data_IF_106315510071
#
_entry.id   IF_106315510071
#
_cell.length_a   1.000
_cell.length_b   1.000
_cell.length_c   1.000
_cell.angle_alpha   90.00
_cell.angle_beta   90.00
_cell.angle_gamma   90.00
#
_symmetry.space_group_name_H-M   'P 1'
#
loop_
_entity.id
_entity.type
_entity.pdbx_description
1 polymer ?
#
# COMPACT_ATOMS: atom_id res chain seq x y z
N UNK A 1 12.52 5.86 22.52
CA UNK A 1 12.39 5.46 21.55
C UNK A 1 11.44 5.16 20.83
N UNK A 2 9.82 4.46 21.66
CA UNK A 2 9.13 4.22 20.63
C UNK A 2 8.39 5.45 19.57
N UNK A 3 8.45 6.72 20.33
CA UNK A 3 7.87 8.02 19.45
C UNK A 3 9.12 8.24 18.21
N UNK A 4 10.26 7.92 18.64
CA UNK A 4 11.01 8.53 17.47
C UNK A 4 10.56 7.30 16.01
N UNK A 5 10.48 5.72 16.46
CA UNK A 5 9.71 5.13 15.22
C UNK A 5 8.77 5.42 14.78
N UNK A 6 7.76 6.03 15.49
CA UNK A 6 6.43 6.80 15.16
C UNK A 6 6.98 7.27 14.12
N UNK A 7 7.50 8.81 14.61
CA UNK A 7 7.89 9.71 13.85
C UNK A 7 8.46 9.05 12.30
N UNK A 8 9.24 8.36 12.38
CA UNK A 8 10.20 8.01 11.19
C UNK A 8 9.34 6.96 10.27
N UNK A 9 7.89 6.48 11.12
CA UNK A 9 7.18 5.71 10.12
C UNK A 9 6.15 6.88 9.34
N UNK A 10 5.52 7.96 10.07
CA UNK A 10 5.05 8.91 9.59
C UNK A 10 5.79 9.41 8.82
N UNK A 11 6.82 9.52 8.56
CA UNK A 11 7.81 10.50 7.66
C UNK A 11 7.91 9.39 5.97
N UNK A 12 8.11 8.33 6.25
CA UNK A 12 8.04 7.09 5.27
C UNK A 12 6.55 7.35 4.86
N UNK A 13 5.55 7.30 5.48
CA UNK A 13 4.78 7.47 4.67
C UNK A 13 4.25 8.92 3.88
N UNK A 14 4.89 9.89 4.23
CA UNK A 14 4.55 10.78 3.26
C UNK A 14 5.72 11.09 2.03
N UNK A 15 6.47 10.47 2.14
CA UNK A 15 7.91 9.77 0.87
C UNK A 15 6.52 9.15 0.48
N UNK A 16 6.53 7.88 0.55
CA UNK A 16 5.82 7.06 -0.13
C UNK A 16 4.18 7.07 -1.35
N UNK A 17 3.90 8.29 -0.51
CA UNK A 17 2.13 9.10 -0.62
C UNK A 17 3.14 10.24 -1.76
N UNK A 18 4.07 11.07 -1.30
CA UNK A 18 4.92 11.42 -2.64
C UNK A 18 4.66 10.80 -4.04
N UNK A 19 5.97 9.90 -3.77
CA UNK A 19 6.03 8.93 -4.82
C UNK A 19 4.69 8.55 -5.41
N UNK A 20 4.18 7.78 -4.68
CA UNK A 20 2.55 7.04 -5.66
C UNK A 20 1.85 8.83 -6.15
N UNK A 21 1.85 9.38 -5.63
CA UNK A 21 1.05 10.61 -6.16
C UNK A 21 2.05 10.62 -7.85
N UNK A 22 2.99 11.06 -7.27
CA UNK A 22 3.81 11.52 -9.18
C UNK A 22 4.33 10.26 -9.50
N UNK A 23 3.70 8.85 -9.57
CA UNK A 23 3.80 7.67 -10.34
C UNK A 23 1.73 7.77 -11.02
N UNK A 24 0.92 7.90 -10.25
CA UNK A 24 -0.10 7.72 -10.60
C UNK A 24 0.19 9.40 -11.58
N UNK A 25 0.40 10.32 -11.43
CA UNK A 25 0.43 11.38 -12.54
C UNK A 25 1.44 10.74 -13.61
N UNK A 26 2.43 10.55 -13.81
CA UNK A 26 2.90 9.68 -14.99
C UNK A 26 1.93 8.57 -15.75
N UNK A 27 1.59 7.73 -14.67
CA UNK A 27 0.95 7.13 -15.20
C UNK A 27 -0.60 7.71 -16.21
N UNK A 28 -0.99 8.30 -15.74
CA UNK A 28 -1.83 9.25 -16.46
C UNK A 28 -1.41 9.92 -17.66
N UNK A 29 -0.20 10.65 -17.24
CA UNK A 29 0.44 10.96 -19.06
C UNK A 29 0.48 9.64 -20.13
N UNK A 30 1.18 9.05 -19.17
CA UNK A 30 1.81 7.79 -20.49
C UNK A 30 0.00 7.09 -21.02
N UNK A 31 -0.60 7.26 -20.42
CA UNK A 31 -2.05 6.62 -21.20
C UNK A 31 -2.36 7.58 -21.97
N UNK A 32 -2.49 8.66 -21.48
CA UNK A 32 -2.75 10.30 -22.21
C UNK A 32 -1.90 10.32 -23.51
N UNK A 33 -0.74 10.17 -23.80
CA UNK A 33 0.09 10.26 -25.03
C UNK A 33 0.11 9.01 -25.84
N UNK A 34 -0.79 7.51 -24.87
CA UNK A 34 -0.84 6.35 -25.90
C UNK A 34 -2.12 6.52 -26.50
N UNK A 35 -3.39 6.74 -25.92
CA UNK A 35 -4.14 7.10 -26.54
C UNK A 35 -4.59 7.90 -27.74
N UNK A 36 -3.69 9.22 -27.29
CA UNK A 36 -3.29 10.33 -28.97
C UNK A 36 -2.77 9.94 -29.96
N UNK A 37 -1.62 9.13 -29.14
CA UNK A 37 -0.71 8.48 -30.50
C UNK A 37 -1.53 7.56 -31.03
N UNK A 38 -2.37 6.72 -30.89
CA UNK A 38 -3.14 5.71 -31.40
C UNK A 38 -3.98 6.67 -32.56
N UNK A 39 -4.27 7.90 -32.20
CA UNK A 39 -4.74 8.66 -33.59
C UNK A 39 -4.36 9.09 -34.90
N UNK A 40 -2.90 8.88 -34.55
CA UNK A 40 -2.28 9.21 -35.56
C UNK A 40 -1.59 7.91 -35.98
N UNK A 41 -2.07 6.64 -35.48
CA UNK A 41 -1.29 5.07 -35.60
C UNK A 41 0.09 4.85 -35.29
N UNK A 42 0.13 5.65 -34.56
CA UNK A 42 2.25 5.74 -33.94
C UNK A 42 1.37 5.09 -32.22
N UNK A 43 0.98 4.24 -32.18
CA UNK A 43 0.69 3.90 -30.29
C UNK A 43 2.08 4.07 -29.64
N UNK A 44 2.23 4.18 -28.47
CA UNK A 44 3.45 4.37 -27.49
C UNK A 44 3.41 2.56 -27.33
N UNK A 45 5.18 2.10 -27.42
CA UNK A 45 5.81 0.84 -27.29
C UNK A 45 5.72 0.65 -25.86
N UNK A 46 5.15 -0.75 -25.94
CA UNK A 46 5.05 -0.87 -24.46
C UNK A 46 4.65 0.31 -22.91
N UNK A 47 3.88 0.79 -23.56
CA UNK A 47 2.76 1.74 -22.96
C UNK A 47 1.88 0.51 -21.60
N UNK A 48 1.66 -0.29 -22.29
CA UNK A 48 0.54 -0.90 -20.96
C UNK A 48 1.56 -1.70 -19.93
N UNK A 49 2.95 -2.22 -20.91
CA UNK A 49 3.71 -1.98 -19.53
C UNK A 49 4.22 -1.28 -18.35
N UNK A 50 4.50 0.04 -18.98
CA UNK A 50 4.68 0.90 -17.91
C UNK A 50 3.62 1.45 -17.31
N UNK A 51 2.17 0.98 -17.66
CA UNK A 51 1.53 2.09 -16.98
C UNK A 51 0.60 0.26 -15.80
N UNK A 52 1.03 -0.91 -16.17
CA UNK A 52 1.09 -1.67 -14.91
C UNK A 52 1.86 -2.00 -13.98
N UNK A 53 3.21 -1.06 -14.38
CA UNK A 53 4.40 -1.24 -13.60
C UNK A 53 3.86 0.01 -12.62
N UNK A 54 3.91 1.13 -13.03
CA UNK A 54 3.63 2.35 -12.46
C UNK A 54 2.01 2.17 -11.40
N UNK A 55 0.71 1.18 -11.89
CA UNK A 55 -0.13 0.79 -11.28
C UNK A 55 0.25 -0.01 -9.78
N UNK A 56 0.85 -0.64 -9.81
CA UNK A 56 1.48 -1.32 -9.20
C UNK A 56 2.50 -0.84 -7.75
N UNK A 57 3.02 -0.09 -8.55
CA UNK A 57 3.88 1.42 -7.59
C UNK A 57 3.09 2.23 -6.82
N UNK A 58 2.09 2.90 -7.44
CA UNK A 58 0.72 3.32 -6.66
C UNK A 58 -0.30 2.63 -5.69
N UNK A 59 -0.60 1.40 -6.08
CA UNK A 59 -1.47 0.72 -4.56
C UNK A 59 -0.33 0.21 -4.08
N UNK A 60 0.77 -0.16 -4.32
CA UNK A 60 1.70 -0.47 -3.09
C UNK A 60 2.38 0.92 -2.07
N UNK A 61 2.52 1.62 -2.91
CA UNK A 61 3.15 2.76 -2.37
C UNK A 61 2.16 3.81 -1.37
N UNK A 62 0.50 3.63 -2.16
CA UNK A 62 -0.68 4.19 -1.06
C UNK A 62 -1.07 3.60 0.10
N UNK A 63 -1.06 2.45 0.41
CA UNK A 63 -1.65 1.58 1.14
C UNK A 63 -1.35 2.28 2.52
N UNK A 64 -0.52 2.61 3.07
CA UNK A 64 -0.66 3.20 4.32
C UNK A 64 -0.93 4.46 4.41
N UNK A 65 -1.14 5.37 3.00
CA UNK A 65 -2.03 6.39 3.56
C UNK A 65 -3.38 6.01 3.17
N UNK A 66 -4.22 5.37 2.35
CA UNK A 66 -5.08 4.71 2.47
C UNK A 66 -5.90 4.22 3.77
N UNK A 67 -4.92 3.59 4.38
CA UNK A 67 -5.25 3.18 5.91
C UNK A 67 -5.40 4.48 7.07
N UNK A 68 -4.39 5.50 6.68
CA UNK A 68 -4.04 6.54 7.88
C UNK A 68 -5.88 7.64 7.41
N UNK A 69 -6.30 7.19 6.33
CA UNK A 69 -7.01 8.35 6.11
C UNK A 69 -8.63 7.65 6.19
N UNK A 70 -8.13 5.97 6.02
CA UNK A 70 -9.54 5.36 5.49
C UNK A 70 -9.58 4.28 6.37
N UNK A 71 -8.98 3.98 7.51
CA UNK A 71 -9.71 2.93 8.31
C UNK A 71 -10.96 2.40 8.27
N UNK A 72 -11.23 1.93 7.82
CA UNK A 72 -12.55 1.37 7.49
C UNK A 72 -14.06 1.85 7.50
N UNK A 73 -13.85 3.07 6.59
CA UNK A 73 -14.90 4.06 6.43
C UNK A 73 -17.01 3.23 6.79
N UNK A 74 -16.51 2.39 5.91
CA UNK A 74 -17.89 1.06 5.60
C UNK A 74 -18.14 0.54 7.21
N UNK A 75 -17.05 0.01 7.45
CA UNK A 75 -17.33 -1.04 8.61
C UNK A 75 -17.62 0.22 10.06
N UNK A 76 -16.49 1.66 10.21
CA UNK A 76 -17.41 2.57 10.98
C UNK A 76 -18.52 3.38 11.31
N UNK A 77 -19.13 3.55 10.08
CA UNK A 77 -20.61 3.56 10.06
C UNK A 77 -21.55 2.88 10.51
N UNK A 78 -21.69 1.39 10.37
CA UNK A 78 -22.27 0.50 11.18
C UNK A 78 -21.72 0.43 12.80
N UNK A 79 -20.94 0.75 13.21
CA UNK A 79 -20.21 0.35 14.21
C UNK A 79 -20.31 1.18 15.17
N UNK A 80 -20.83 2.66 14.45
CA UNK A 80 -21.17 3.74 15.41
C UNK A 80 -22.35 3.83 16.40
N UNK A 81 -22.91 2.80 15.73
CA UNK A 81 -24.64 2.67 16.45
C UNK A 81 -24.22 1.30 17.69
N UNK A 82 -23.04 0.91 17.78
CA UNK A 82 -22.72 -0.07 18.89
C UNK A 82 -22.13 0.82 20.16
N UNK A 83 -22.17 -0.19 20.45
CA UNK A 83 -21.98 0.10 22.33
C UNK A 83 -20.60 0.41 22.45
N UNK A 84 -19.97 0.89 23.68
CA UNK A 84 -17.99 1.58 23.13
C UNK A 84 -17.29 0.17 23.27
N UNK A 85 -17.83 -1.32 23.94
CA UNK A 85 -16.90 -2.43 24.89
C UNK A 85 -17.24 -3.36 23.09
N UNK A 86 -18.39 -3.20 22.32
CA UNK A 86 -18.45 -3.74 21.18
C UNK A 86 -17.49 -3.23 20.06
N UNK A 87 -17.75 -2.06 20.13
CA UNK A 87 -16.68 -1.24 18.67
C UNK A 87 -15.52 -1.68 19.10
N UNK A 88 -14.87 -1.50 20.76
CA UNK A 88 -13.59 -1.57 20.70
C UNK A 88 -12.77 -3.25 20.62
N UNK A 89 -13.98 -4.04 20.75
CA UNK A 89 -13.61 -5.72 20.26
C UNK A 89 -13.57 -5.79 18.42
N UNK A 90 -14.42 -5.48 17.76
CA UNK A 90 -14.12 -5.10 16.64
C UNK A 90 -13.52 -4.55 15.78
N UNK A 91 -13.18 -3.27 16.37
CA UNK A 91 -11.62 -2.94 16.15
C UNK A 91 -10.09 -3.64 16.11
N UNK A 92 -10.25 -4.26 17.19
CA UNK A 92 -9.16 -5.15 17.75
C UNK A 92 -9.14 -6.30 16.71
N UNK A 93 -9.86 -7.00 16.44
CA UNK A 93 -10.38 -8.08 15.69
C UNK A 93 -9.90 -7.90 14.34
N UNK A 94 -10.67 -6.44 13.64
CA UNK A 94 -10.21 -6.13 12.09
C UNK A 94 -8.24 -5.63 12.04
N UNK A 95 -8.37 -5.10 13.05
CA UNK A 95 -6.71 -4.31 13.35
C UNK A 95 -5.97 -5.36 13.16
N UNK A 96 -6.08 -6.94 13.90
CA UNK A 96 -5.39 -7.80 14.10
C UNK A 96 -5.55 -9.01 13.06
N UNK A 97 -6.51 -9.34 12.19
CA UNK A 97 -6.84 -9.75 11.31
C UNK A 97 -6.15 -9.38 9.98
N UNK A 98 -6.54 -7.99 9.74
CA UNK A 98 -5.33 -7.18 8.57
C UNK A 98 -4.08 -7.58 9.13
N UNK A 99 -3.53 -7.05 10.74
CA UNK A 99 -1.92 -7.45 10.67
C UNK A 99 -2.02 -8.69 10.17
N UNK A 100 -2.08 -9.61 10.66
CA UNK A 100 -1.51 -11.23 10.55
C UNK A 100 -1.81 -11.39 8.56
N UNK A 101 -2.68 -11.21 7.39
CA UNK A 101 -3.13 -11.20 6.46
C UNK A 101 -1.82 -10.21 6.03
N UNK A 102 -2.05 -9.46 5.94
CA UNK A 102 -0.43 -8.03 5.33
C UNK A 102 0.79 -8.76 5.81
N UNK A 103 1.07 -9.28 6.85
CA UNK A 103 1.86 -9.65 6.89
C UNK A 103 2.65 -11.12 6.70
N UNK A 104 1.60 -12.09 5.96
CA UNK A 104 1.79 -12.76 4.96
C UNK A 104 2.17 -12.65 3.55
N UNK A 105 1.41 -11.82 3.35
CA UNK A 105 1.35 -11.05 2.12
C UNK A 105 2.76 -10.64 1.60
N UNK A 106 3.14 -9.67 2.65
CA UNK A 106 4.43 -8.73 2.82
C UNK A 106 5.92 -9.97 2.76
N UNK A 107 5.44 -11.10 3.66
CA UNK A 107 5.86 -12.31 3.40
C UNK A 107 6.14 -13.23 1.86
N UNK A 108 5.16 -13.76 1.49
CA UNK A 108 5.26 -14.12 -0.11
C UNK A 108 5.49 -13.29 -0.92
N UNK A 109 5.23 -11.68 -0.98
CA UNK A 109 5.42 -11.29 -1.81
C UNK A 109 7.53 -11.14 -2.13
N UNK A 110 7.86 -10.92 -0.99
CA UNK A 110 9.62 -11.76 -1.30
C UNK A 110 9.93 -12.66 -1.50
N UNK A 111 9.19 -13.81 -0.99
CA UNK A 111 9.90 -15.27 -1.87
C UNK A 111 9.36 -15.09 -3.04
N UNK A 112 8.63 -14.17 -3.90
CA UNK A 112 7.75 -14.48 -5.12
C UNK A 112 8.94 -13.39 -5.93
N UNK A 113 8.74 -12.66 -5.43
CA UNK A 113 9.94 -11.29 -5.61
C UNK A 113 11.70 -12.38 -6.09
N UNK A 114 12.05 -12.74 -5.10
CA UNK A 114 13.33 -13.59 -5.27
C UNK A 114 13.32 -15.08 -5.87
N UNK A 115 12.17 -15.45 -6.24
CA UNK A 115 11.85 -16.67 -7.62
C UNK A 115 11.80 -16.15 -8.23
N UNK A 116 10.85 -15.06 -8.83
CA UNK A 116 10.76 -14.14 -10.28
C UNK A 116 12.41 -13.63 -10.66
N UNK A 117 13.04 -13.32 -9.46
CA UNK A 117 14.73 -12.60 -9.76
C UNK A 117 15.60 -14.10 -10.36
N UNK A 118 15.52 -15.01 -9.24
CA UNK A 118 15.89 -16.33 -10.00
C UNK A 118 15.35 -16.76 -11.37
N UNK A 119 14.60 -16.64 -11.96
CA UNK A 119 13.95 -17.27 -13.07
C UNK A 119 14.30 -16.32 -14.28
N UNK A 120 14.20 -15.26 -14.23
CA UNK A 120 14.90 -14.29 -15.04
C UNK A 120 13.70 -13.78 -15.89
N UNK A 121 12.62 -13.97 -15.22
CA UNK A 121 10.93 -13.12 -15.88
C UNK A 121 11.83 -11.42 -16.00
N UNK A 122 11.07 -11.36 -17.41
CA UNK A 122 11.18 -10.00 -18.18
C UNK A 122 9.68 -9.70 -18.51
N UNK A 123 9.83 -8.50 -18.95
CA UNK A 123 8.90 -7.84 -19.57
C UNK A 123 8.60 -8.22 -21.14
N UNK A 124 7.66 -8.60 -21.63
CA UNK A 124 7.61 -9.00 -23.01
C UNK A 124 8.50 -8.12 -24.21
N UNK A 125 8.08 -6.84 -23.96
CA UNK A 125 7.99 -5.69 -25.09
C UNK A 125 9.52 -4.86 -24.34
N UNK A 126 9.46 -4.58 -23.12
CA UNK A 126 10.51 -3.60 -22.74
C UNK A 126 11.91 -4.16 -22.47
N UNK A 127 11.62 -5.87 -22.36
CA UNK A 127 12.71 -6.54 -21.16
C UNK A 127 13.22 -6.12 -20.06
N UNK A 128 11.75 -5.78 -19.13
CA UNK A 128 12.34 -4.74 -17.59
C UNK A 128 11.96 -5.93 -17.05
N UNK A 129 12.99 -6.12 -15.75
CA UNK A 129 13.55 -6.81 -14.25
C UNK A 129 11.92 -6.34 -13.61
N UNK A 130 10.90 -7.08 -13.86
CA UNK A 130 9.50 -7.02 -13.25
C UNK A 130 9.94 -7.58 -11.98
N UNK A 131 10.74 -8.33 -11.29
CA UNK A 131 11.07 -8.28 -9.73
C UNK A 131 11.15 -7.10 -9.30
N UNK A 132 11.77 -5.93 -9.63
CA UNK A 132 11.79 -4.63 -9.01
C UNK A 132 10.70 -4.13 -8.70
N UNK A 133 9.74 -4.14 -9.47
CA UNK A 133 8.45 -3.62 -9.35
C UNK A 133 7.78 -4.54 -7.98
N UNK A 134 7.87 -5.66 -8.16
CA UNK A 134 7.38 -6.75 -7.08
C UNK A 134 7.94 -6.21 -5.99
N UNK A 135 9.42 -5.83 -5.52
CA UNK A 135 9.79 -5.71 -4.21
C UNK A 135 9.46 -4.84 -3.86
N UNK A 136 9.60 -3.38 -4.83
CA UNK A 136 8.70 -1.89 -3.80
C UNK A 136 7.35 -2.83 -3.63
N UNK A 137 6.49 -3.26 -4.28
CA UNK A 137 5.20 -3.67 -3.61
C UNK A 137 5.62 -4.95 -2.37
N UNK A 138 6.45 -5.02 -2.31
CA UNK A 138 6.61 -6.01 -1.05
C UNK A 138 7.06 -4.73 0.25
N UNK A 139 8.04 -3.46 -0.41
CA UNK A 139 8.27 -2.91 0.74
C UNK A 139 7.16 -1.98 1.21
N UNK A 140 6.00 -1.87 0.27
CA UNK A 140 4.75 -0.75 0.50
C UNK A 140 4.33 -1.89 1.30
N UNK A 141 3.97 -2.97 1.18
CA UNK A 141 2.96 -3.62 2.35
C UNK A 141 3.85 -3.67 3.58
N UNK A 142 5.57 -4.69 3.64
CA UNK A 142 6.10 -4.25 4.86
C UNK A 142 5.79 -3.23 5.64
N UNK A 143 5.53 -1.65 4.76
CA UNK A 143 5.49 -0.41 6.04
C UNK A 143 4.10 -0.49 5.93
N UNK A 144 3.21 -1.09 5.44
CA UNK A 144 1.97 -0.65 5.91
C UNK A 144 1.56 -1.92 6.86
N UNK A 145 2.06 -3.14 6.71
CA UNK A 145 1.76 -4.57 8.15
C UNK A 145 2.55 -3.40 9.54
N UNK A 146 3.61 -2.46 9.52
CA UNK A 146 4.33 -1.93 10.87
C UNK A 146 3.09 -0.93 10.96
N UNK A 147 2.93 -0.12 10.24
CA UNK A 147 1.73 0.68 10.38
C UNK A 147 0.67 0.29 11.73
N UNK A 148 0.20 -1.38 10.97
CA UNK A 148 -0.63 -1.87 11.67
C UNK A 148 -0.26 -2.18 13.37
N UNK A 149 0.79 -2.88 13.47
CA UNK A 149 1.83 -2.76 14.65
C UNK A 149 1.50 -1.97 15.07
N UNK A 150 1.90 -0.70 15.09
CA UNK A 150 1.77 0.65 15.46
C UNK A 150 0.54 0.68 16.48
N UNK A 151 -0.46 0.66 15.43
CA UNK A 151 -1.90 0.59 15.96
C UNK A 151 -2.44 -0.34 17.03
N UNK A 152 -2.26 -1.29 16.75
CA UNK A 152 -2.50 -2.31 17.56
C UNK A 152 -1.47 -2.23 19.13
N UNK A 153 -0.15 -1.71 19.01
CA UNK A 153 0.93 -0.91 19.84
C UNK A 153 0.29 0.11 20.71
N UNK A 154 -0.60 1.03 19.86
CA UNK A 154 -0.87 2.53 20.30
C UNK A 154 -2.32 1.91 21.30
N UNK A 155 -3.08 0.95 20.92
CA UNK A 155 -4.36 0.75 21.53
C UNK A 155 -4.15 -0.13 22.62
N UNK A 156 -3.28 -0.93 23.09
CA UNK A 156 -2.71 -1.35 23.98
C UNK A 156 -2.18 -0.56 25.31
N UNK A 157 -1.61 0.45 24.87
CA UNK A 157 -0.80 1.44 25.48
C UNK A 157 -1.78 3.01 26.16
N UNK A 158 -3.04 3.21 24.91
CA UNK A 158 -3.72 3.93 25.40
C UNK A 158 -4.31 3.75 26.69
N UNK A 159 -4.63 4.73 27.73
CA UNK A 159 -5.49 4.67 28.68
C UNK A 159 -6.53 5.05 28.61
N UNK A 160 -7.72 4.18 29.34
CA UNK A 160 -9.45 4.14 29.08
C UNK A 160 -10.08 5.41 28.67
N UNK A 161 -9.37 6.77 29.21
CA UNK A 161 -9.54 7.89 29.49
C UNK A 161 -9.66 8.42 27.77
N UNK A 162 -9.11 8.50 26.78
CA UNK A 162 -8.62 8.91 25.69
C UNK A 162 -9.61 8.00 24.33
N UNK A 163 -10.17 7.80 24.83
CA UNK A 163 -11.08 6.62 23.67
C UNK A 163 -12.39 7.66 23.81
N UNK A 164 -12.62 9.01 24.14
CA UNK A 164 -13.41 9.52 24.08
C UNK A 164 -13.70 10.37 22.76
N UNK A 165 -12.58 10.93 22.30
CA UNK A 165 -12.74 12.00 20.96
C UNK A 165 -12.57 11.88 19.72
#
# INVERSE_FOLDING_TARGET
MLQSLFSALSGMRKVMRAVAATALCAMALVTGTDVVGRFWDSPLFGSEEIVTMLAVLVVGLSLPEAHWHRSHIGVEIFVRFLPKKVRDIIHLITTSAALGLFAVVAWRMVDYGLTMQTSGVRSMNLGFPEYLVVFVLAFGFLIFTLHLVRDVVTWFTASPETRQE
#
